data_IF_918201438595
#
_entry.id   IF_918201438595
#
_cell.length_a   1.000
_cell.length_b   1.000
_cell.length_c   1.000
_cell.angle_alpha   90.00
_cell.angle_beta   90.00
_cell.angle_gamma   90.00
#
_symmetry.space_group_name_H-M   'P 1'
#
loop_
_entity.id
_entity.type
_entity.pdbx_description
1 polymer ?
#
# COMPACT_ATOMS: atom_id res chain seq x y z
N UNK A 1 -23.37 17.21 2.22
CA UNK A 1 -23.98 15.95 2.00
C UNK A 1 -23.45 14.91 1.06
N UNK A 2 -22.39 14.93 0.37
CA UNK A 2 -22.15 13.90 -1.19
C UNK A 2 -20.67 13.48 -1.24
N UNK A 3 -19.97 13.22 -0.07
CA UNK A 3 -18.77 13.06 -0.11
C UNK A 3 -18.06 11.20 0.20
N UNK A 4 -19.38 10.55 0.48
CA UNK A 4 -19.58 9.21 1.30
C UNK A 4 -19.85 8.24 -0.09
N UNK A 5 -20.16 9.11 -1.45
CA UNK A 5 -20.98 8.18 -2.27
C UNK A 5 -20.16 6.92 -2.99
N UNK A 6 -19.09 7.30 -3.26
CA UNK A 6 -18.05 6.30 -3.40
C UNK A 6 -17.64 5.08 -2.83
N UNK A 7 -17.29 5.17 -1.46
CA UNK A 7 -17.29 4.23 -0.29
C UNK A 7 -18.52 3.36 0.09
N UNK A 8 -18.12 1.85 -0.10
CA UNK A 8 -19.67 1.25 0.51
C UNK A 8 -19.46 1.08 1.78
N UNK A 9 -20.51 1.40 2.49
CA UNK A 9 -20.78 0.89 3.91
C UNK A 9 -20.98 -0.28 3.93
N UNK A 10 -20.52 -1.15 5.28
CA UNK A 10 -20.50 -2.46 5.70
C UNK A 10 -21.32 -2.91 6.58
N UNK A 11 -22.05 -3.77 6.64
CA UNK A 11 -22.47 -4.39 8.26
C UNK A 11 -20.94 -4.53 9.02
N UNK A 12 -21.21 -4.80 10.20
CA UNK A 12 -19.88 -5.56 11.27
C UNK A 12 -20.02 -7.05 11.30
N UNK A 13 -20.79 -7.58 10.53
CA UNK A 13 -20.78 -8.87 10.32
C UNK A 13 -19.87 -9.53 8.99
N UNK A 14 -20.04 -8.13 7.96
CA UNK A 14 -19.05 -8.33 6.72
C UNK A 14 -17.66 -7.78 7.38
N UNK A 15 -16.94 -8.88 6.75
CA UNK A 15 -15.76 -8.91 6.69
C UNK A 15 -14.86 -8.38 4.82
N UNK A 16 -14.69 -6.98 4.48
CA UNK A 16 -14.29 -6.45 3.74
C UNK A 16 -12.75 -7.30 2.87
N UNK A 17 -12.74 -7.95 1.55
CA UNK A 17 -11.69 -8.32 1.15
C UNK A 17 -10.85 -7.02 0.64
N UNK A 18 -9.45 -7.27 1.33
CA UNK A 18 -8.45 -6.22 1.01
C UNK A 18 -7.25 -6.92 0.23
N UNK A 19 -6.81 -5.98 -0.46
CA UNK A 19 -5.54 -6.46 -1.20
C UNK A 19 -4.60 -5.54 -0.73
N UNK A 20 -3.08 -5.57 -0.05
CA UNK A 20 -2.56 -5.17 0.27
C UNK A 20 -1.22 -5.18 -0.72
N UNK A 21 -0.26 -4.45 -1.39
CA UNK A 21 0.40 -4.76 -2.46
C UNK A 21 1.36 -3.78 -2.27
N UNK A 22 2.88 -3.97 -3.15
CA UNK A 22 4.05 -3.23 -2.49
C UNK A 22 4.37 -3.37 -4.36
N UNK A 23 5.28 -2.74 -4.60
CA UNK A 23 6.66 -3.35 -5.80
C UNK A 23 6.71 -4.10 -6.35
N UNK A 24 6.18 -5.27 -5.52
CA UNK A 24 6.73 -6.84 -6.06
C UNK A 24 5.90 -7.36 -7.13
N UNK A 25 4.60 -6.31 -7.44
CA UNK A 25 4.25 -7.08 -8.99
C UNK A 25 4.67 -6.74 -10.34
N UNK A 26 5.00 -4.90 -9.75
CA UNK A 26 5.98 -4.61 -10.79
C UNK A 26 7.17 -4.97 -11.14
N UNK A 27 7.95 -5.52 -10.03
CA UNK A 27 9.49 -5.93 -10.07
C UNK A 27 9.64 -7.78 -10.34
N UNK A 28 8.27 -8.14 -10.68
CA UNK A 28 8.21 -9.89 -11.59
C UNK A 28 8.82 -9.60 -13.34
N UNK A 29 8.51 -7.99 -13.83
CA UNK A 29 8.67 -8.05 -14.79
C UNK A 29 9.96 -6.92 -15.19
N UNK A 30 10.42 -6.13 -13.94
CA UNK A 30 11.67 -4.99 -14.35
C UNK A 30 12.55 -4.82 -12.43
N UNK A 31 13.44 -4.71 -12.73
CA UNK A 31 14.31 -4.90 -11.70
C UNK A 31 14.31 -3.60 -11.10
N UNK A 32 13.05 -3.13 -10.77
CA UNK A 32 12.87 -1.63 -9.99
C UNK A 32 12.94 -1.66 -8.66
N UNK A 33 13.65 -1.56 -7.98
CA UNK A 33 13.91 -1.54 -6.08
C UNK A 33 14.06 -0.31 -5.70
N UNK A 34 14.35 0.01 -4.09
CA UNK A 34 14.50 1.07 -3.06
C UNK A 34 15.55 1.30 -3.40
N UNK A 35 16.91 0.37 -3.66
CA UNK A 35 17.90 0.59 -3.64
C UNK A 35 18.31 1.46 -4.63
N UNK A 36 17.84 1.08 -5.81
CA UNK A 36 17.89 1.63 -7.12
C UNK A 36 17.18 3.26 -6.92
N UNK A 37 16.59 3.37 -6.56
CA UNK A 37 15.68 4.56 -5.96
C UNK A 37 16.62 5.36 -5.37
N UNK A 38 17.19 5.21 -4.22
CA UNK A 38 18.00 5.82 -3.30
C UNK A 38 19.54 5.97 -3.66
N UNK A 39 19.99 5.12 -4.38
CA UNK A 39 21.31 5.01 -5.16
C UNK A 39 21.08 6.09 -6.36
N UNK A 40 19.93 6.18 -7.20
CA UNK A 40 20.05 7.28 -8.04
C UNK A 40 19.95 8.71 -7.42
N UNK A 41 19.05 8.62 -6.06
CA UNK A 41 18.65 9.90 -5.63
C UNK A 41 19.98 10.60 -4.60
N UNK A 42 20.94 9.65 -4.71
CA UNK A 42 22.44 9.79 -3.98
C UNK A 42 23.22 10.46 -4.90
N UNK A 43 22.91 10.33 -6.03
CA UNK A 43 23.88 10.40 -7.37
C UNK A 43 25.25 10.03 -7.15
N UNK A 44 26.31 11.34 -7.01
CA UNK A 44 27.78 10.83 -6.99
C UNK A 44 28.16 10.85 -5.56
N UNK A 45 27.44 10.88 -4.62
CA UNK A 45 27.80 11.27 -3.01
C UNK A 45 28.89 10.54 -2.66
N UNK A 46 28.09 8.99 -3.29
CA UNK A 46 29.10 7.57 -2.50
C UNK A 46 29.78 6.84 -3.45
N UNK A 47 30.83 6.27 -2.93
CA UNK A 47 31.27 4.92 -4.13
C UNK A 47 30.43 3.91 -3.66
N UNK A 48 30.98 3.12 -5.10
CA UNK A 48 30.32 2.29 -4.84
C UNK A 48 30.57 1.24 -3.40
N UNK A 49 31.52 1.05 -3.11
CA UNK A 49 32.25 0.18 -1.74
C UNK A 49 31.64 0.91 -0.83
N UNK A 50 31.18 2.05 -0.45
CA UNK A 50 30.75 3.07 0.52
C UNK A 50 29.27 2.48 0.48
N UNK A 51 28.41 2.57 -0.51
CA UNK A 51 26.70 2.22 -0.97
C UNK A 51 26.66 0.37 -0.25
N UNK A 52 27.62 0.00 -1.00
CA UNK A 52 27.22 -1.97 0.04
C UNK A 52 27.70 -1.51 1.10
N UNK A 53 27.94 -0.48 2.05
CA UNK A 53 27.98 -0.35 3.43
C UNK A 53 26.82 -0.01 3.63
N UNK A 54 26.12 1.18 3.06
CA UNK A 54 24.76 2.01 3.10
C UNK A 54 23.57 1.20 3.29
N UNK A 55 23.95 0.58 2.21
CA UNK A 55 22.55 -0.32 1.87
C UNK A 55 22.26 -1.13 2.98
N UNK A 56 22.80 -1.74 3.87
CA UNK A 56 22.71 -2.63 4.92
C UNK A 56 21.29 -2.05 5.88
N UNK A 57 21.54 -0.36 5.92
CA UNK A 57 20.53 0.22 6.57
C UNK A 57 19.29 0.12 6.63
N UNK A 58 17.83 0.17 7.43
CA UNK A 58 16.43 0.34 7.00
C UNK A 58 16.65 1.29 5.66
N UNK A 59 15.39 0.88 5.09
CA UNK A 59 15.09 1.99 4.12
C UNK A 59 14.76 3.69 4.34
N UNK A 60 14.33 3.52 5.69
CA UNK A 60 13.91 5.04 5.76
C UNK A 60 14.86 5.93 6.62
N UNK A 61 16.10 5.27 7.08
CA UNK A 61 17.23 5.70 7.43
C UNK A 61 18.29 5.60 5.98
N UNK A 62 18.40 5.00 5.36
CA UNK A 62 19.05 4.82 3.95
C UNK A 62 18.62 5.84 3.08
N UNK A 63 17.65 6.24 3.28
CA UNK A 63 16.92 7.64 2.49
C UNK A 63 17.18 8.68 2.59
N UNK A 64 17.41 9.26 4.63
CA UNK A 64 18.30 10.06 4.70
C UNK A 64 19.54 10.46 4.32
N UNK A 65 19.70 9.29 4.43
CA UNK A 65 21.34 9.55 4.32
C UNK A 65 21.51 9.67 2.36
N UNK A 66 21.19 9.21 1.14
CA UNK A 66 20.82 8.99 0.44
C UNK A 66 21.03 10.79 -0.23
N UNK A 67 20.07 11.09 0.65
CA UNK A 67 18.93 12.83 0.34
C UNK A 67 19.99 13.53 0.94
N UNK A 68 20.50 13.13 1.51
CA UNK A 68 21.59 14.37 2.53
C UNK A 68 21.45 15.57 2.79
N UNK A 69 20.10 15.43 4.02
CA UNK A 69 19.73 16.32 4.53
C UNK A 69 18.27 17.18 3.51
N UNK A 70 18.43 16.96 2.33
CA UNK A 70 17.39 17.27 1.31
C UNK A 70 16.48 16.93 0.33
N UNK A 71 15.93 16.10 1.95
CA UNK A 71 15.21 14.87 1.65
C UNK A 71 13.15 15.53 0.56
N UNK A 72 13.06 16.67 0.70
CA UNK A 72 11.66 17.60 -0.40
C UNK A 72 12.88 17.71 -1.37
N UNK A 73 13.83 18.12 -1.71
CA UNK A 73 14.00 17.77 -3.15
C UNK A 73 14.38 16.24 -3.61
N UNK A 74 14.94 15.24 -2.86
CA UNK A 74 14.66 13.99 -3.18
C UNK A 74 13.36 13.51 -3.74
N UNK A 75 12.53 13.79 -2.94
CA UNK A 75 10.80 13.61 -2.91
C UNK A 75 10.37 14.10 -4.21
N UNK A 76 10.69 15.14 -4.74
CA UNK A 76 10.30 15.73 -5.82
C UNK A 76 11.21 15.17 -6.90
N UNK A 77 12.57 14.76 -7.10
CA UNK A 77 12.91 14.13 -8.58
C UNK A 77 12.39 12.53 -8.00
N UNK A 78 12.08 11.48 -7.16
CA UNK A 78 11.27 10.52 -7.08
C UNK A 78 10.15 10.77 -7.57
N UNK A 79 9.17 11.76 -7.62
CA UNK A 79 7.90 12.17 -8.00
C UNK A 79 7.87 12.43 -9.57
N UNK A 80 9.04 12.83 -10.09
CA UNK A 80 9.32 12.71 -11.61
C UNK A 80 9.32 11.87 -12.13
N UNK A 81 9.95 11.12 -11.70
CA UNK A 81 10.48 9.08 -12.04
C UNK A 81 8.78 8.88 -12.20
N UNK A 82 8.55 8.34 -10.91
CA UNK A 82 7.32 7.81 -10.60
C UNK A 82 5.83 7.96 -11.46
N UNK A 83 5.66 9.22 -11.89
CA UNK A 83 4.88 9.44 -12.58
C UNK A 83 5.05 9.35 -14.16
N UNK A 84 6.17 9.33 -14.69
CA UNK A 84 6.22 8.75 -16.28
C UNK A 84 6.42 6.93 -16.17
N UNK A 85 6.39 6.42 -14.85
CA UNK A 85 6.74 4.95 -15.10
C UNK A 85 5.12 4.31 -15.53
N UNK A 86 5.63 4.07 -16.39
CA UNK A 86 4.59 3.07 -17.33
C UNK A 86 4.64 1.54 -17.08
N UNK A 87 3.14 1.20 -17.35
CA UNK A 87 2.69 -0.61 -17.17
C UNK A 87 3.63 -1.25 -18.16
N UNK A 88 4.47 -2.47 -17.81
CA UNK A 88 5.77 -2.91 -18.86
C UNK A 88 4.47 -4.09 -19.90
N UNK A 89 5.07 -4.80 -20.74
CA UNK A 89 4.68 -5.86 -21.15
C UNK A 89 4.03 -6.83 -20.55
N UNK A 90 2.79 -7.50 -20.21
CA UNK A 90 2.44 -8.55 -19.56
C UNK A 90 1.96 -8.18 -18.44
N UNK A 91 2.23 -6.89 -17.38
CA UNK A 91 2.20 -6.32 -16.32
C UNK A 91 0.21 -6.21 -16.02
N UNK A 92 -0.03 -5.43 -16.87
CA UNK A 92 -1.17 -4.96 -17.07
C UNK A 92 -2.38 -6.37 -17.13
N UNK A 93 -1.40 -7.79 -17.64
CA UNK A 93 -2.45 -8.90 -17.65
C UNK A 93 -2.44 -9.51 -16.36
N UNK A 94 -1.48 -9.33 -15.25
CA UNK A 94 -1.33 -9.66 -13.76
C UNK A 94 -2.17 -8.71 -12.72
N UNK A 95 -1.70 -7.18 -13.35
CA UNK A 95 -2.62 -6.62 -12.44
C UNK A 95 -4.30 -6.63 -12.65
N UNK A 96 -5.16 -6.65 -13.95
CA UNK A 96 -6.37 -7.10 -14.09
C UNK A 96 -7.05 -8.20 -13.15
N UNK A 97 -5.57 -9.26 -13.18
CA UNK A 97 -6.26 -10.39 -12.79
C UNK A 97 -6.26 -9.80 -11.32
N UNK A 98 -5.27 -9.40 -10.83
CA UNK A 98 -5.57 -9.50 -9.60
C UNK A 98 -7.13 -8.63 -8.62
N UNK A 99 -6.64 -7.54 -9.68
CA UNK A 99 -8.41 -6.76 -9.42
C UNK A 99 -9.26 -7.60 -9.76
N UNK A 100 -9.69 -8.38 -10.75
CA UNK A 100 -10.98 -8.93 -10.75
C UNK A 100 -11.05 -10.45 -9.82
N UNK A 101 -9.71 -10.59 -8.98
CA UNK A 101 -10.16 -11.42 -7.71
C UNK A 101 -11.15 -11.15 -6.78
N UNK A 102 -11.87 -10.00 -6.70
CA UNK A 102 -13.25 -9.51 -6.46
C UNK A 102 -12.39 -8.56 -5.10
N UNK A 103 -11.66 -7.93 -4.75
CA UNK A 103 -11.27 -7.19 -4.05
C UNK A 103 -12.08 -6.08 -3.63
N UNK A 104 -12.52 -5.65 -2.52
CA UNK A 104 -13.48 -4.24 -2.45
C UNK A 104 -12.20 -3.01 -1.69
N UNK A 105 -11.19 -3.27 -1.57
CA UNK A 105 -10.19 -2.30 -1.26
C UNK A 105 -8.58 -2.92 -2.04
N UNK A 106 -7.45 -1.51 -2.66
CA UNK A 106 -6.53 -2.01 -2.82
C UNK A 106 -6.09 -0.99 -2.12
N UNK A 107 -5.04 -1.54 -1.30
CA UNK A 107 -4.33 -0.47 -1.15
C UNK A 107 -2.79 -1.04 -1.21
N UNK A 108 -2.24 0.46 -1.85
CA UNK A 108 -0.30 -0.02 -2.23
C UNK A 108 0.51 0.94 -1.66
N UNK A 109 1.68 0.48 -1.25
CA UNK A 109 3.01 1.33 -0.90
C UNK A 109 3.60 1.87 -2.03
N UNK A 110 3.40 1.86 -3.03
CA UNK A 110 3.47 2.15 -4.00
C UNK A 110 3.33 3.79 -4.73
N UNK A 111 4.67 4.91 -5.09
CA UNK A 111 4.60 6.05 -5.32
C UNK A 111 3.75 6.35 -6.54
N UNK A 112 3.68 4.80 -7.84
CA UNK A 112 3.72 5.44 -9.21
C UNK A 112 2.27 4.33 -9.42
N UNK A 113 1.78 4.48 -10.78
CA UNK A 113 0.16 4.26 -10.71
C UNK A 113 -0.13 3.29 -11.87
N UNK A 114 0.84 2.48 -11.77
CA UNK A 114 0.79 1.03 -12.70
C UNK A 114 -0.57 0.79 -12.54
N UNK A 115 -1.23 0.50 -11.83
CA UNK A 115 -2.36 -0.03 -11.00
C UNK A 115 -3.67 0.65 -11.72
N UNK A 116 -3.24 1.93 -11.65
CA UNK A 116 -4.67 2.73 -12.50
C UNK A 116 -4.48 2.86 -14.06
N UNK A 117 -2.56 2.59 -14.39
CA UNK A 117 -2.72 2.63 -15.49
C UNK A 117 -3.39 1.48 -16.30
N UNK A 118 -2.73 0.47 -15.82
CA UNK A 118 -3.53 -0.92 -16.12
C UNK A 118 -4.91 -0.79 -16.48
N UNK A 119 -6.04 -0.52 -15.10
CA UNK A 119 -6.92 -0.21 -15.31
C UNK A 119 -8.11 0.21 -16.27
N UNK A 120 -7.01 1.65 -16.08
CA UNK A 120 -7.80 2.78 -17.36
C UNK A 120 -6.58 3.15 -18.03
N UNK A 121 -6.58 3.16 -19.41
CA UNK A 121 -5.72 2.93 -20.32
C UNK A 121 -5.80 4.88 -20.61
N UNK A 122 -6.73 5.35 -20.28
CA UNK A 122 -6.66 7.08 -20.27
C UNK A 122 -6.23 7.53 -19.22
N UNK A 123 -5.96 6.92 -17.65
CA UNK A 123 -5.61 7.79 -16.63
C UNK A 123 -4.35 8.30 -16.79
N UNK A 124 -4.31 9.43 -16.07
CA UNK A 124 -3.62 10.81 -16.38
C UNK A 124 -3.38 11.60 -14.83
N UNK A 125 -2.62 11.75 -14.38
CA UNK A 125 -2.32 12.72 -13.67
C UNK A 125 -1.10 13.66 -13.50
N UNK A 126 -0.82 14.26 -12.79
CA UNK A 126 0.00 15.24 -13.08
C UNK A 126 0.26 16.35 -11.82
N UNK A 127 1.97 16.37 -11.53
CA UNK A 127 2.45 17.01 -10.26
C UNK A 127 1.87 18.10 -9.95
N UNK A 128 1.07 18.16 -8.48
CA UNK A 128 0.70 19.25 -8.42
C UNK A 128 -0.69 19.85 -8.62
N UNK A 129 -1.72 19.20 -9.53
CA UNK A 129 -2.80 19.25 -10.39
C UNK A 129 -3.76 18.37 -9.47
N UNK A 130 -5.05 19.22 -9.66
CA UNK A 130 -5.94 18.30 -9.50
C UNK A 130 -6.24 17.45 -10.19
N UNK A 131 -6.95 16.13 -9.58
CA UNK A 131 -7.24 15.15 -10.49
C UNK A 131 -8.63 14.78 -10.37
N UNK A 132 -9.49 14.24 -11.28
CA UNK A 132 -10.82 13.62 -11.29
C UNK A 132 -11.22 12.66 -10.70
N UNK A 133 -10.03 11.59 -10.81
CA UNK A 133 -10.03 10.42 -9.94
C UNK A 133 -9.71 10.60 -8.22
N UNK A 134 -9.04 11.49 -7.88
CA UNK A 134 -8.97 11.93 -6.42
C UNK A 134 -10.17 11.96 -6.00
N UNK A 135 -10.49 11.48 -4.67
CA UNK A 135 -10.97 12.01 -3.40
C UNK A 135 -10.58 11.97 -2.50
N UNK A 136 -11.13 12.58 -1.85
CA UNK A 136 -10.61 12.23 0.04
C UNK A 136 -11.67 12.09 1.07
N UNK A 137 -11.51 11.52 2.29
CA UNK A 137 -12.68 11.54 3.02
C UNK A 137 -12.69 12.46 4.71
N UNK A 138 -11.76 13.61 4.30
CA UNK A 138 -11.32 14.30 5.48
C UNK A 138 -11.30 15.77 4.57
N UNK A 139 -11.90 17.10 5.21
CA UNK A 139 -11.85 18.13 5.06
C UNK A 139 -10.66 18.93 5.39
N UNK A 140 -10.06 18.35 6.12
CA UNK A 140 -8.59 19.29 6.08
C UNK A 140 -7.74 19.70 5.53
N UNK A 141 -7.23 20.49 5.66
CA UNK A 141 -5.92 21.36 4.63
C UNK A 141 -4.65 19.91 4.34
N UNK A 142 -4.51 19.60 3.80
CA UNK A 142 -3.78 18.34 3.13
C UNK A 142 -2.16 18.32 4.05
N UNK A 143 -2.03 18.05 4.57
CA UNK A 143 -0.58 17.41 5.24
C UNK A 143 0.19 16.11 4.13
N UNK A 144 1.65 15.94 4.46
CA UNK A 144 1.59 14.63 3.62
C UNK A 144 1.34 13.69 4.69
N UNK A 145 1.06 13.63 6.24
CA UNK A 145 0.70 11.66 6.67
C UNK A 145 -1.26 12.10 6.77
N UNK A 146 -2.01 13.55 6.36
CA UNK A 146 -3.42 13.27 6.47
C UNK A 146 -3.80 13.05 4.72
N UNK A 147 -3.02 13.34 3.61
CA UNK A 147 -3.02 13.29 2.30
C UNK A 147 -2.88 11.39 2.45
N UNK A 148 -1.81 10.81 2.44
CA UNK A 148 -1.78 9.38 2.39
C UNK A 148 -2.83 8.84 3.51
N UNK A 149 -3.45 9.49 4.70
CA UNK A 149 -4.48 8.65 5.31
C UNK A 149 -5.96 8.56 4.80
N UNK A 150 -6.01 9.69 4.30
CA UNK A 150 -7.34 10.23 3.51
C UNK A 150 -7.64 10.34 2.34
N UNK A 151 -6.55 10.19 1.11
CA UNK A 151 -6.95 10.37 0.00
C UNK A 151 -6.78 9.26 -0.30
N UNK A 152 -7.89 9.01 -1.81
CA UNK A 152 -7.97 7.75 -2.46
C UNK A 152 -7.80 8.13 -4.03
N UNK A 153 -7.82 7.19 -4.88
CA UNK A 153 -8.19 6.97 -6.42
C UNK A 153 -9.66 6.13 -6.59
N UNK A 154 -10.59 7.03 -7.47
CA UNK A 154 -11.32 6.08 -7.57
C UNK A 154 -11.37 5.84 -9.27
N UNK A 155 -11.11 4.72 -9.80
CA UNK A 155 -10.57 4.45 -11.07
C UNK A 155 -11.45 3.57 -11.66
N UNK A 156 -12.19 4.08 -12.73
CA UNK A 156 -13.29 2.94 -13.50
C UNK A 156 -12.79 2.13 -13.62
N UNK A 157 -12.76 0.61 -14.15
CA UNK A 157 -12.32 -0.61 -14.63
C UNK A 157 -13.88 -1.22 -15.66
N UNK A 158 -13.37 -2.21 -16.42
CA UNK A 158 -14.28 -2.20 -17.88
C UNK A 158 -16.08 -2.28 -17.68
N UNK A 159 -16.34 -2.94 -16.02
CA UNK A 159 -17.65 -3.30 -15.44
C UNK A 159 -18.00 -2.53 -13.98
N UNK A 160 -16.68 -1.63 -13.49
CA UNK A 160 -17.10 -1.21 -11.79
C UNK A 160 -16.29 0.00 -12.29
N UNK A 161 -15.90 1.01 -10.62
CA UNK A 161 -15.00 1.33 -10.11
C UNK A 161 -14.49 0.64 -9.01
N UNK A 162 -13.22 1.12 -9.02
CA UNK A 162 -11.98 0.39 -8.28
C UNK A 162 -11.77 1.54 -7.33
N UNK A 163 -11.23 1.27 -5.61
CA UNK A 163 -10.87 2.07 -4.89
C UNK A 163 -9.16 1.56 -4.43
N UNK A 164 -8.57 2.52 -4.63
CA UNK A 164 -6.96 2.66 -4.69
C UNK A 164 -6.54 3.72 -3.99
N UNK A 165 -5.83 3.19 -2.51
CA UNK A 165 -5.45 3.94 -1.65
C UNK A 165 -3.71 3.99 -1.94
N UNK A 166 -2.95 4.65 -1.98
CA UNK A 166 -1.24 4.93 -2.05
C UNK A 166 -1.29 5.18 -0.45
N UNK A 167 -1.39 4.23 0.17
CA UNK A 167 -0.95 4.58 1.80
C UNK A 167 0.57 4.99 2.37
N UNK A 168 1.34 4.97 1.74
CA UNK A 168 2.59 5.90 1.44
C UNK A 168 2.36 6.99 1.00
N UNK A 169 1.16 7.54 0.13
CA UNK A 169 1.53 8.73 -0.80
C UNK A 169 1.39 8.80 -2.06
N UNK A 170 1.54 9.61 -2.77
CA UNK A 170 1.85 9.29 -4.37
C UNK A 170 2.42 10.30 -5.18
N UNK A 171 3.47 9.97 -6.16
CA UNK A 171 3.89 10.90 -7.38
C UNK A 171 3.52 12.05 -7.38
N UNK A 172 2.07 12.42 -7.84
CA UNK A 172 1.42 13.29 -8.00
C UNK A 172 1.24 14.27 -7.19
N UNK A 173 1.78 14.20 -5.74
CA UNK A 173 1.42 14.94 -4.27
C UNK A 173 2.94 14.84 -3.95
N UNK A 174 4.01 15.07 -4.54
CA UNK A 174 5.52 15.13 -3.62
C UNK A 174 5.21 15.61 -1.98
N UNK A 175 4.80 16.12 -1.70
CA UNK A 175 4.10 16.55 -0.03
C UNK A 175 3.69 15.07 0.77
N UNK A 176 3.16 14.15 -0.28
CA UNK A 176 2.47 13.39 0.73
C UNK A 176 3.39 11.92 0.42
N UNK A 177 4.53 12.00 -0.15
CA UNK A 177 5.34 10.94 -0.02
C UNK A 177 5.83 10.60 1.46
N UNK A 178 5.65 9.26 1.71
CA UNK A 178 6.49 9.14 3.37
C UNK A 178 7.55 8.33 3.01
N UNK A 179 8.91 9.12 3.00
CA UNK A 179 10.04 8.46 2.77
C UNK A 179 10.94 9.18 3.97
N UNK A 180 11.54 8.20 4.68
CA UNK A 180 12.83 8.48 5.60
C UNK A 180 11.93 8.88 7.09
N UNK A 181 12.36 8.33 7.96
CA UNK A 181 11.92 8.29 9.40
C UNK A 181 10.97 9.60 9.94
N UNK A 182 11.50 11.10 9.57
CA UNK A 182 10.42 11.99 10.10
C UNK A 182 9.00 11.95 9.48
N UNK A 183 8.99 11.46 8.13
CA UNK A 183 7.66 10.87 7.59
C UNK A 183 6.90 10.04 8.05
N UNK A 184 7.69 8.26 8.03
CA UNK A 184 7.15 7.66 8.92
C UNK A 184 6.43 7.69 10.57
N UNK A 185 7.08 8.73 11.48
CA UNK A 185 6.95 8.70 12.51
C UNK A 185 5.93 9.39 12.49
N UNK A 186 5.87 10.80 11.83
CA UNK A 186 4.32 11.46 11.27
C UNK A 186 2.75 10.32 11.33
N UNK A 187 3.09 9.62 10.00
CA UNK A 187 2.02 9.16 9.58
C UNK A 187 1.69 7.99 10.83
N UNK A 188 2.98 7.16 11.64
CA UNK A 188 2.62 6.47 12.38
C UNK A 188 1.64 7.22 13.33
N UNK A 189 2.33 8.27 14.39
CA UNK A 189 1.31 9.08 15.38
C UNK A 189 -0.30 9.39 14.78
N UNK A 190 -0.12 9.61 13.81
CA UNK A 190 -2.26 10.03 12.90
C UNK A 190 -2.29 8.46 13.00
N UNK A 191 -2.43 7.61 12.53
CA UNK A 191 -2.49 5.95 12.29
C UNK A 191 -2.97 5.30 14.24
N UNK A 192 -2.53 6.18 14.86
CA UNK A 192 -2.53 5.77 16.11
C UNK A 192 -3.64 6.42 17.03
N UNK A 193 -3.76 7.59 16.13
CA UNK A 193 -4.63 8.48 16.76
C UNK A 193 -6.14 8.13 16.11
N UNK A 194 -6.18 7.63 14.86
CA UNK A 194 -7.28 7.29 14.04
C UNK A 194 -7.59 5.91 14.42
N UNK A 195 -6.88 4.79 14.55
CA UNK A 195 -7.13 3.72 15.10
C UNK A 195 -8.01 3.55 16.16
N UNK A 196 -7.50 4.64 17.60
CA UNK A 196 -8.35 4.37 18.88
C UNK A 196 -9.75 4.92 18.18
N UNK A 197 -10.09 6.00 17.47
CA UNK A 197 -10.97 6.53 17.40
C UNK A 197 -11.80 5.62 16.64
N UNK A 198 -11.20 5.10 15.83
CA UNK A 198 -12.13 3.95 14.39
C UNK A 198 -12.59 2.45 15.05
N UNK A 199 -11.97 2.20 16.50
CA UNK A 199 -12.28 1.41 17.01
C UNK A 199 -13.54 1.87 17.73
N UNK A 200 -13.66 2.36 18.50
CA UNK A 200 -14.94 3.22 19.31
C UNK A 200 -16.12 3.17 18.62
N UNK A 201 -15.89 3.73 17.27
CA UNK A 201 -17.12 4.23 16.08
C UNK A 201 -17.63 2.41 15.31
N UNK A 202 -16.59 1.45 15.24
CA UNK A 202 -16.53 0.47 14.62
C UNK A 202 -17.51 -0.51 16.09
N UNK A 203 -17.07 -0.29 17.10
CA UNK A 203 -18.18 -0.96 18.47
C UNK A 203 -19.33 -0.08 18.64
N UNK A 204 -19.49 0.61 18.14
CA UNK A 204 -20.99 1.52 18.68
C UNK A 204 -21.69 0.76 17.79
N UNK A 205 -21.49 0.77 16.31
CA UNK A 205 -22.14 -0.09 14.82
C UNK A 205 -22.37 -1.48 15.24
N UNK A 206 -21.66 -1.83 15.57
CA UNK A 206 -22.00 -3.53 15.92
C UNK A 206 -22.70 -3.36 16.89
N UNK A 207 -22.60 -2.68 17.86
CA UNK A 207 -23.83 -2.83 19.61
C UNK A 207 -24.95 -2.68 18.87
N UNK A 208 -25.20 -1.57 17.39
CA UNK A 208 -26.42 -0.92 17.66
C UNK A 208 -27.00 -2.00 16.47
N UNK A 209 -26.01 -2.63 15.47
CA UNK A 209 -26.61 -3.22 14.20
C UNK A 209 -26.65 -2.45 13.27
N UNK A 210 -25.87 -1.60 13.09
CA UNK A 210 -25.39 -0.53 12.02
C UNK A 210 -24.86 -0.21 11.08
N UNK A 211 -24.43 -0.03 9.62
CA UNK A 211 -23.73 0.22 9.13
C UNK A 211 -22.08 0.94 9.63
N UNK A 212 -21.24 0.17 9.21
CA UNK A 212 -19.63 1.02 9.73
C UNK A 212 -19.75 1.48 8.38
N UNK A 213 -18.87 2.64 8.43
CA UNK A 213 -18.90 3.89 7.36
C UNK A 213 -17.38 3.91 7.51
N UNK A 214 -16.51 2.92 6.52
CA UNK A 214 -14.73 3.59 6.59
C UNK A 214 -15.10 4.41 6.19
N UNK A 215 -13.58 5.26 6.36
CA UNK A 215 -13.17 6.82 6.06
C UNK A 215 -11.41 6.77 5.85
N UNK A 216 -11.17 5.73 6.12
CA UNK A 216 -9.58 4.95 5.95
C UNK A 216 -9.21 4.31 5.75
N UNK A 217 -7.68 3.75 4.66
CA UNK A 217 -7.50 2.29 4.56
C UNK A 217 -7.21 2.05 5.59
N UNK A 218 -6.87 2.45 6.99
CA UNK A 218 -6.68 1.97 8.14
C UNK A 218 -8.17 0.91 9.05
N UNK A 219 -9.19 1.50 8.16
CA UNK A 219 -10.46 1.03 8.85
C UNK A 219 -10.41 -0.12 7.88
N UNK A 220 -10.12 -0.53 6.35
CA UNK A 220 -10.00 -1.82 6.00
C UNK A 220 -9.01 -2.84 6.12
N UNK A 221 -8.36 -2.50 7.00
CA UNK A 221 -6.66 -3.22 7.48
C UNK A 221 -7.46 -3.75 8.74
N UNK A 222 -7.94 -2.89 9.45
CA UNK A 222 -8.18 -3.17 10.88
C UNK A 222 -9.54 -4.36 10.93
N UNK A 223 -10.49 -4.13 10.06
CA UNK A 223 -11.67 -4.84 10.04
C UNK A 223 -11.90 -5.63 8.88
N UNK A 224 -11.11 -5.67 7.55
CA UNK A 224 -10.91 -6.43 6.75
C UNK A 224 -10.37 -7.98 6.37
N UNK A 225 -10.45 -8.93 5.78
CA UNK A 225 -9.23 -9.76 5.15
C UNK A 225 -8.32 -9.21 4.68
N UNK A 226 -7.53 -9.38 4.52
CA UNK A 226 -6.34 -8.38 4.27
C UNK A 226 -5.26 -9.55 3.59
N UNK A 227 -4.77 -9.48 2.54
CA UNK A 227 -4.31 -9.95 1.46
C UNK A 227 -3.12 -9.28 0.87
N UNK A 228 -1.97 -10.18 1.38
CA UNK A 228 -0.67 -9.04 1.58
C UNK A 228 -0.04 -9.84 0.15
N UNK A 229 0.22 -9.40 -0.69
CA UNK A 229 0.59 -9.92 -2.07
C UNK A 229 1.76 -8.64 -2.75
N UNK A 230 2.79 -9.36 -3.05
CA UNK A 230 3.92 -8.24 -4.05
C UNK A 230 4.34 -6.96 -2.47
N UNK A 231 4.05 -7.18 -1.96
CA UNK A 231 4.90 -6.50 -0.47
C UNK A 231 5.72 -7.21 0.79
N UNK A 232 6.75 -6.88 0.12
CA UNK A 232 7.92 -7.49 1.27
C UNK A 232 7.89 -7.01 2.46
N UNK A 233 6.84 -6.54 3.34
CA UNK A 233 6.49 -6.40 4.32
C UNK A 233 8.22 -6.34 5.78
N UNK A 234 9.00 -5.28 5.00
CA UNK A 234 10.03 -5.17 5.47
C UNK A 234 10.16 -4.57 7.13
N UNK A 235 10.71 -5.25 7.78
CA UNK A 235 10.74 -4.44 9.56
C UNK A 235 10.96 -3.53 9.37
N UNK A 236 11.17 -2.69 8.59
CA UNK A 236 11.23 -1.25 8.83
C UNK A 236 9.93 -0.42 8.85
N UNK A 237 9.01 -1.40 7.94
CA UNK A 237 7.59 -0.98 7.94
C UNK A 237 6.99 -0.62 9.11
N UNK A 238 7.43 -0.17 10.28
CA UNK A 238 6.55 -0.42 11.61
C UNK A 238 5.54 0.46 11.86
N UNK A 239 4.97 1.38 11.02
CA UNK A 239 3.17 1.60 10.70
C UNK A 239 2.58 0.24 10.63
N UNK A 240 2.80 -0.63 9.42
CA UNK A 240 2.20 -1.38 8.78
C UNK A 240 2.24 -2.47 10.28
N UNK A 241 3.72 -2.93 10.65
CA UNK A 241 3.46 -4.20 11.86
C UNK A 241 2.80 -3.79 12.66
N UNK A 242 2.58 -2.46 13.33
CA UNK A 242 1.94 -1.60 14.20
C UNK A 242 0.66 -1.68 13.78
N UNK A 243 0.15 -1.86 13.05
CA UNK A 243 -1.50 -1.73 12.65
C UNK A 243 -1.58 -3.11 12.21
N UNK A 244 -1.02 -4.09 12.12
CA UNK A 244 -1.37 -5.40 12.25
C UNK A 244 -1.22 -6.21 13.42
N UNK A 245 -0.53 -5.63 14.31
CA UNK A 245 -0.61 -5.95 15.90
C UNK A 245 -1.76 -5.05 16.08
N UNK A 246 -2.40 -3.82 15.63
CA UNK A 246 -3.54 -3.33 16.63
C UNK A 246 -5.14 -4.33 15.96
N UNK A 247 -4.86 -4.95 14.87
CA UNK A 247 -5.99 -5.74 13.60
C UNK A 247 -5.98 -7.12 14.87
N UNK A 248 -4.60 -7.63 15.36
CA UNK A 248 -4.77 -9.04 15.69
C UNK A 248 -5.62 -8.52 17.46
N UNK A 249 -5.15 -7.39 18.25
CA UNK A 249 -5.81 -7.00 19.57
C UNK A 249 -7.34 -6.54 19.12
N UNK A 250 -7.76 -5.91 18.18
CA UNK A 250 -8.88 -5.06 18.72
C UNK A 250 -9.81 -5.36 17.15
N UNK A 251 -9.36 -5.91 15.82
CA UNK A 251 -10.20 -5.85 14.97
C UNK A 251 -11.02 -7.48 14.10
N UNK A 252 -10.97 -7.30 12.98
CA UNK A 252 -11.51 -8.54 12.89
C UNK A 252 -10.82 -9.28 11.21
N UNK A 253 -11.33 -9.99 10.86
CA UNK A 253 -11.07 -10.79 9.72
C UNK A 253 -9.29 -11.03 9.94
N UNK A 254 -9.15 -11.56 9.13
CA UNK A 254 -7.34 -12.68 8.72
C UNK A 254 -6.92 -11.39 7.90
N UNK A 255 -5.21 -12.02 8.16
CA UNK A 255 -4.27 -11.19 7.58
C UNK A 255 -3.28 -12.11 6.68
N UNK A 256 -2.97 -12.47 6.06
CA UNK A 256 -2.20 -13.52 5.21
C UNK A 256 -0.95 -12.97 4.12
N UNK A 257 -0.07 -13.37 4.74
CA UNK A 257 1.21 -12.25 3.86
C UNK A 257 1.89 -13.63 2.81
N UNK A 258 1.62 -13.57 1.57
CA UNK A 258 2.31 -14.21 0.46
C UNK A 258 3.67 -13.73 -0.32
N UNK A 259 4.78 -14.60 0.40
CA UNK A 259 6.15 -14.48 0.49
C UNK A 259 7.09 -15.36 0.29
N UNK A 260 7.15 -15.84 -0.88
CA UNK A 260 8.41 -17.40 -0.93
C UNK A 260 9.64 -16.44 -0.35
N UNK A 261 10.36 -17.65 0.12
CA UNK A 261 11.74 -17.22 0.81
C UNK A 261 11.97 -16.47 2.17
N UNK A 262 10.82 -16.68 2.78
CA UNK A 262 11.20 -15.32 4.07
C UNK A 262 12.13 -16.04 5.08
N UNK A 263 12.50 -15.02 5.80
CA UNK A 263 13.76 -15.25 6.67
C UNK A 263 12.46 -15.45 7.85
N UNK A 264 13.49 -16.33 8.53
CA UNK A 264 12.68 -17.51 9.83
C UNK A 264 12.41 -15.82 11.00
N UNK A 265 13.06 -15.12 11.07
CA UNK A 265 12.81 -13.81 12.13
C UNK A 265 11.84 -13.41 11.47
N UNK A 266 11.29 -12.91 10.24
CA UNK A 266 9.94 -12.02 9.26
C UNK A 266 8.90 -12.89 9.83
N UNK A 267 8.68 -14.37 9.44
CA UNK A 267 8.01 -15.52 10.09
C UNK A 267 7.53 -15.51 11.30
N UNK A 268 8.44 -15.24 12.25
CA UNK A 268 8.24 -15.24 13.80
C UNK A 268 7.57 -13.93 14.10
N UNK A 269 7.51 -12.85 13.40
CA UNK A 269 7.18 -11.09 13.31
C UNK A 269 5.89 -10.88 13.05
N UNK A 270 6.21 -12.20 11.71
CA UNK A 270 4.13 -12.03 11.18
C UNK A 270 3.29 -12.75 12.19
N UNK A 271 3.62 -13.63 12.21
CA UNK A 271 2.68 -14.75 13.24
C UNK A 271 2.42 -13.95 14.63
N UNK A 272 3.81 -13.27 15.15
CA UNK A 272 3.77 -12.60 16.47
C UNK A 272 2.45 -11.02 16.06
N UNK A 273 2.39 -10.64 15.35
CA UNK A 273 1.51 -9.91 14.46
C UNK A 273 0.42 -10.10 14.69
N UNK A 274 -0.17 -11.57 14.20
CA UNK A 274 -0.96 -11.83 13.71
C UNK A 274 -1.45 -12.07 12.87
N UNK A 275 -0.67 -12.32 11.37
CA UNK A 275 -0.37 -12.31 9.99
C UNK A 275 0.41 -13.91 9.77
N UNK A 276 -0.68 -14.51 9.20
CA UNK A 276 -0.05 -15.97 8.62
C UNK A 276 0.80 -15.81 7.17
N UNK A 277 1.54 -16.19 7.53
CA UNK A 277 2.63 -16.17 6.36
C UNK A 277 2.74 -17.30 5.43
N UNK A 278 2.51 -17.62 4.07
CA UNK A 278 2.20 -18.05 2.89
C UNK A 278 3.58 -18.60 2.08
N UNK A 279 4.94 -19.02 3.09
CA UNK A 279 5.91 -19.08 2.45
C UNK A 279 6.15 -20.35 1.50
N UNK A 280 7.21 -20.45 0.64
CA UNK A 280 8.07 -21.59 -0.35
C UNK A 280 9.03 -21.41 -0.55
N UNK A 281 9.49 -22.33 -1.44
CA UNK A 281 10.94 -21.65 -2.06
C UNK A 281 10.71 -20.90 -3.45
N UNK A 282 12.20 -19.82 -3.30
CA UNK A 282 12.09 -19.28 -4.25
C UNK A 282 11.58 -19.61 -5.49
N UNK A 283 10.64 -18.64 -6.48
CA UNK A 283 9.85 -19.04 -7.58
C UNK A 283 10.81 -19.15 -8.54
N UNK A 284 11.04 -19.74 -10.04
CA UNK A 284 11.50 -19.38 -11.07
C UNK A 284 10.83 -18.39 -11.78
N UNK A 285 9.76 -18.31 -11.73
CA UNK A 285 9.10 -17.10 -11.97
C UNK A 285 8.27 -16.25 -11.50
N UNK A 286 8.51 -15.20 -11.33
CA UNK A 286 7.44 -14.12 -10.17
C UNK A 286 6.28 -13.82 -10.73
N UNK A 287 6.57 -13.77 -12.47
CA UNK A 287 5.06 -13.52 -12.60
C UNK A 287 4.13 -14.70 -12.59
N UNK A 288 4.40 -16.26 -13.27
CA UNK A 288 4.05 -17.60 -12.40
C UNK A 288 3.37 -17.73 -11.12
N UNK A 289 4.00 -16.80 -10.61
CA UNK A 289 3.65 -17.36 -8.63
C UNK A 289 2.52 -16.41 -8.09
N UNK A 290 2.92 -15.18 -8.74
CA UNK A 290 1.37 -14.67 -8.15
C UNK A 290 0.43 -14.64 -9.28
N UNK A 291 0.44 -15.03 -10.51
CA UNK A 291 -0.69 -15.54 -11.29
C UNK A 291 -1.21 -16.91 -10.66
N UNK A 292 -0.45 -17.88 -10.14
CA UNK A 292 -0.90 -18.86 -8.97
C UNK A 292 -1.55 -18.36 -8.08
N UNK A 293 -0.95 -17.51 -6.97
CA UNK A 293 -1.88 -16.35 -6.05
C UNK A 293 -2.87 -16.29 -6.44
N UNK A 294 -3.41 -15.41 -7.11
CA UNK A 294 -4.59 -14.77 -7.57
C UNK A 294 -5.55 -15.69 -8.34
N UNK A 295 -5.45 -16.56 -8.76
CA UNK A 295 -5.73 -17.85 -9.27
C UNK A 295 -6.54 -18.45 -8.22
N UNK A 296 -5.69 -19.03 -6.93
CA UNK A 296 -5.94 -19.83 -5.86
C UNK A 296 -7.76 -18.28 -5.14
N UNK A 297 -6.74 -17.36 -4.89
CA UNK A 297 -7.83 -15.87 -4.39
C UNK A 297 -9.06 -16.66 -5.08
N UNK A 298 -9.05 -16.18 -6.14
CA UNK A 298 -10.38 -16.17 -7.53
C UNK A 298 -11.50 -17.25 -7.11
N UNK A 299 -10.68 -18.60 -6.97
CA UNK A 299 -11.81 -20.20 -6.42
C UNK A 299 -12.36 -19.83 -5.30
N UNK A 300 -11.18 -19.30 -4.26
CA UNK A 300 -11.98 -19.36 -3.08
C UNK A 300 -12.74 -18.09 -2.50
N UNK A 301 -12.54 -17.11 -3.00
CA UNK A 301 -13.34 -15.53 -2.98
C UNK A 301 -14.73 -15.51 -4.14
N UNK A 302 -14.38 -15.97 -5.46
CA UNK A 302 -15.83 -15.78 -5.69
C UNK A 302 -16.56 -17.23 -5.43
N UNK A 303 -16.42 -18.14 -4.53
CA UNK A 303 -17.41 -19.10 -4.42
C UNK A 303 -18.39 -18.17 -3.25
N UNK A 304 -18.52 -16.99 -2.93
CA UNK A 304 -19.40 -16.49 -1.96
C UNK A 304 -20.27 -15.68 -2.24
#
# INVERSE_FOLDING_TARGET
MNMLRYMQPFYTDHTPKVLLTGNGLHRAFEDANWDKLLRDLSGSRFSDEKWGILKKLPYPQLAIVATGNHLNTGMKEASQLYIQSDVLPGEDTLIKKAINTGFEAILTTNYSYEIEKALCPGFHVAIGKASKYRKKTCKDKPKAETTALYNYLFVPNENSETIIWHIHGEAAIPDSMIIGHYYYGRLLSRIQTYTAETIKRYKIAERNGDLFYPRSWVDYILFGNVYIVGQGMDQSEMDLWWLMDCKKLYGKGTAVLYKPDMPQEQVMLAEACGVTPETGETPLSFVEYYEGIFSKLTSTLGGE
#
